data_IF_602752282109
#
_entry.id   IF_602752282109
#
_cell.length_a   1.000
_cell.length_b   1.000
_cell.length_c   1.000
_cell.angle_alpha   90.00
_cell.angle_beta   90.00
_cell.angle_gamma   90.00
#
_symmetry.space_group_name_H-M   'P 1'
#
loop_
_entity.id
_entity.type
_entity.pdbx_description
1 polymer ?
#
# COMPACT_ATOMS: atom_id res chain seq x y z
N UNK A 1 8.36 -14.22 0.51
CA UNK A 1 8.26 -13.23 -0.94
C UNK A 1 9.44 -12.36 -0.63
N UNK A 2 9.29 -11.54 0.54
CA UNK A 2 10.34 -10.51 1.21
C UNK A 2 12.08 -11.10 1.32
N UNK A 3 11.58 -12.74 1.93
CA UNK A 3 12.99 -13.08 2.25
C UNK A 3 13.62 -13.72 0.46
N UNK A 4 13.04 -13.92 -0.37
CA UNK A 4 13.49 -14.61 -1.55
C UNK A 4 14.52 -12.81 -2.35
N UNK A 5 13.82 -11.62 -1.94
CA UNK A 5 14.19 -10.28 -2.61
C UNK A 5 15.08 -10.14 -1.69
N UNK A 6 15.50 -10.35 -0.48
CA UNK A 6 16.82 -10.13 0.52
C UNK A 6 17.89 -10.64 -0.46
N UNK A 7 19.20 -9.73 -0.52
CA UNK A 7 20.07 -10.47 -1.53
C UNK A 7 20.09 -10.64 -2.87
N UNK A 8 18.85 -10.62 -3.21
CA UNK A 8 18.79 -10.71 -4.74
C UNK A 8 19.61 -9.35 -5.57
N UNK A 9 20.48 -10.13 -6.45
CA UNK A 9 21.58 -9.44 -7.30
C UNK A 9 20.57 -8.91 -8.69
N UNK A 10 20.36 -7.21 -8.97
CA UNK A 10 19.49 -6.67 -9.58
C UNK A 10 20.39 -5.77 -10.46
N UNK A 11 20.95 -5.90 -11.42
CA UNK A 11 22.36 -4.83 -12.26
C UNK A 11 23.24 -4.81 -11.37
N UNK A 12 23.72 -5.62 -10.68
CA UNK A 12 24.83 -5.56 -9.56
C UNK A 12 24.88 -5.05 -8.46
N UNK A 13 23.81 -4.52 -7.90
CA UNK A 13 22.80 -4.15 -6.58
C UNK A 13 22.07 -5.28 -5.71
N UNK A 14 22.66 -5.17 -4.62
CA UNK A 14 21.74 -6.23 -3.77
C UNK A 14 20.29 -5.80 -3.20
N UNK A 15 19.40 -6.39 -3.58
CA UNK A 15 18.06 -5.84 -3.04
C UNK A 15 18.17 -6.04 -1.60
N UNK A 16 17.65 -4.51 -0.62
CA UNK A 16 16.81 -5.18 0.21
C UNK A 16 15.50 -4.34 1.05
N UNK A 17 14.76 -5.66 1.64
CA UNK A 17 13.68 -5.41 1.71
C UNK A 17 12.79 -5.40 2.50
N UNK A 18 12.27 -4.76 4.03
CA UNK A 18 11.80 -4.60 4.95
C UNK A 18 10.96 -4.33 4.87
N UNK A 19 9.79 -5.39 5.87
CA UNK A 19 8.43 -5.02 6.09
C UNK A 19 8.21 -3.83 7.23
N UNK A 20 7.57 -2.95 6.81
CA UNK A 20 7.16 -1.78 8.40
C UNK A 20 5.92 -2.09 8.61
N UNK A 21 5.31 -2.29 9.68
CA UNK A 21 4.16 -2.39 9.66
C UNK A 21 3.31 -1.64 9.99
N UNK A 22 1.54 -1.18 10.04
CA UNK A 22 0.95 0.03 9.20
C UNK A 22 1.51 0.98 11.12
N UNK A 23 0.77 0.06 11.77
CA UNK A 23 0.93 1.18 13.21
C UNK A 23 2.30 1.57 13.30
N UNK A 24 3.56 1.39 12.71
CA UNK A 24 5.05 1.98 13.05
C UNK A 24 5.60 2.72 11.85
N UNK A 25 5.28 3.01 10.43
CA UNK A 25 4.51 3.59 10.04
C UNK A 25 3.87 5.19 10.59
N UNK A 26 4.66 6.17 10.77
CA UNK A 26 4.27 7.31 11.28
C UNK A 26 2.85 7.61 10.50
N UNK A 27 2.11 7.84 11.65
CA UNK A 27 0.43 8.01 11.19
C UNK A 27 0.50 9.60 11.04
N UNK A 28 0.93 10.57 10.07
CA UNK A 28 0.21 11.62 9.50
C UNK A 28 -0.91 11.74 9.65
N UNK A 29 -1.99 11.47 10.78
CA UNK A 29 -3.00 11.83 11.32
C UNK A 29 -3.72 13.14 10.73
N UNK A 30 -4.90 13.54 10.10
CA UNK A 30 -5.66 14.50 10.19
C UNK A 30 -5.71 14.61 11.03
N UNK A 31 -5.75 16.10 12.17
CA UNK A 31 -6.27 16.02 13.71
C UNK A 31 -7.87 15.76 13.73
N UNK A 32 -8.47 15.24 14.04
CA UNK A 32 -9.59 14.47 14.96
C UNK A 32 -10.81 15.81 15.16
N UNK A 33 -11.65 16.31 13.86
CA UNK A 33 -12.47 17.41 14.45
C UNK A 33 -13.77 16.87 14.94
N UNK A 34 -14.24 17.18 16.14
CA UNK A 34 -15.12 17.67 16.61
C UNK A 34 -16.58 16.98 16.78
N UNK A 35 -16.70 16.39 18.03
CA UNK A 35 -17.91 16.07 18.73
C UNK A 35 -18.94 16.67 18.04
N UNK A 36 -19.97 15.33 17.93
CA UNK A 36 -21.49 15.55 18.14
C UNK A 36 -21.99 13.86 17.62
N UNK A 37 -23.16 12.98 18.50
CA UNK A 37 -23.82 13.24 19.30
C UNK A 37 -24.75 11.98 19.70
N UNK A 38 -24.85 11.91 20.42
CA UNK A 38 -25.70 10.80 21.10
C UNK A 38 -27.18 10.30 20.55
N UNK A 39 -27.48 9.37 20.13
CA UNK A 39 -28.71 9.14 19.85
C UNK A 39 -28.51 6.96 19.80
N UNK A 40 -29.48 6.52 20.83
CA UNK A 40 -29.59 5.10 20.39
C UNK A 40 -31.14 4.07 20.00
N UNK A 41 -31.24 4.23 19.14
CA UNK A 41 -32.76 3.24 18.54
C UNK A 41 -32.31 2.45 17.16
N UNK A 42 -32.75 1.39 17.76
CA UNK A 42 -32.18 0.53 16.65
C UNK A 42 -32.64 -1.33 17.16
N UNK A 43 -33.05 -1.98 16.44
CA UNK A 43 -32.93 -3.59 17.20
C UNK A 43 -32.26 -4.21 15.99
N UNK A 44 -31.19 -5.17 16.72
CA UNK A 44 -30.25 -6.23 15.68
C UNK A 44 -31.37 -6.89 14.76
N UNK A 45 -30.60 -6.98 13.47
CA UNK A 45 -31.16 -7.91 12.76
C UNK A 45 -30.16 -8.71 12.05
N UNK A 46 -30.73 -9.70 12.78
CA UNK A 46 -30.04 -11.28 12.34
C UNK A 46 -28.86 -11.32 11.19
N UNK A 47 -27.65 -12.06 11.53
CA UNK A 47 -26.76 -12.00 10.67
C UNK A 47 -26.61 -13.06 9.49
N UNK A 48 -26.36 -13.25 8.25
CA UNK A 48 -26.20 -13.80 7.49
C UNK A 48 -24.66 -14.61 7.00
N UNK A 49 -23.76 -15.63 7.21
CA UNK A 49 -22.91 -15.64 6.80
C UNK A 49 -22.63 -15.87 5.57
N UNK A 50 -21.89 -14.42 4.55
CA UNK A 50 -21.42 -14.61 3.30
C UNK A 50 -20.35 -15.48 3.26
N UNK A 51 -20.36 -16.76 2.96
CA UNK A 51 -19.51 -17.78 2.53
C UNK A 51 -19.30 -17.72 1.08
N UNK A 52 -18.29 -16.68 0.75
CA UNK A 52 -17.90 -16.45 -0.79
C UNK A 52 -17.03 -15.17 -1.25
N UNK A 53 -16.29 -14.87 -0.57
CA UNK A 53 -15.19 -14.01 -0.34
C UNK A 53 -13.86 -14.18 -0.43
N UNK A 54 -13.31 -14.96 -0.90
CA UNK A 54 -11.88 -15.47 -0.40
C UNK A 54 -11.03 -13.72 -1.28
N UNK A 55 -10.59 -13.09 -0.43
CA UNK A 55 -10.05 -11.81 -0.93
C UNK A 55 -9.15 -12.47 -1.79
N UNK A 56 -9.12 -12.04 -3.24
CA UNK A 56 -7.74 -12.22 -3.96
C UNK A 56 -6.45 -11.53 -3.02
N UNK A 57 -5.80 -12.12 -2.53
CA UNK A 57 -4.75 -11.90 -2.13
C UNK A 57 -3.80 -10.90 -3.43
N UNK A 58 -4.12 -9.46 -3.53
CA UNK A 58 -3.81 -9.21 -4.35
C UNK A 58 -2.61 -8.29 -3.29
N UNK A 59 -1.26 -8.98 -2.90
CA UNK A 59 -0.64 -7.59 -2.50
C UNK A 59 -1.13 -6.93 -1.91
N UNK A 60 -2.37 -6.57 -0.27
CA UNK A 60 -2.88 -5.57 -0.08
C UNK A 60 -1.66 -4.76 0.82
N UNK A 61 -0.55 -5.05 0.92
CA UNK A 61 0.71 -4.60 1.34
C UNK A 61 1.66 -3.81 0.15
N UNK A 62 1.01 -2.17 0.89
CA UNK A 62 2.15 -1.15 -0.35
C UNK A 62 3.34 -1.57 -0.17
N UNK A 63 4.08 -1.39 -1.39
CA UNK A 63 5.67 -1.11 -1.37
C UNK A 63 5.88 0.56 -1.56
N UNK A 64 7.03 0.46 -0.05
CA UNK A 64 7.51 1.56 -0.08
C UNK A 64 9.36 1.76 -0.85
N UNK A 65 9.31 2.71 -1.46
CA UNK A 65 10.59 2.67 -1.87
C UNK A 65 11.63 4.53 -1.13
N UNK A 66 12.40 4.43 -0.98
CA UNK A 66 13.07 5.99 -0.59
C UNK A 66 14.02 6.08 -2.16
N UNK A 67 13.79 7.18 -3.26
CA UNK A 67 14.18 7.46 -4.22
C UNK A 67 15.22 9.13 -4.08
N UNK A 68 16.89 9.04 -4.35
CA UNK A 68 16.71 9.89 -4.50
C UNK A 68 16.40 11.12 -5.24
N UNK A 69 15.94 12.64 -4.73
CA UNK A 69 15.54 13.52 -5.84
C UNK A 69 15.88 13.43 -6.82
N UNK A 70 16.94 14.02 -6.70
CA UNK A 70 18.06 13.45 -8.77
C UNK A 70 17.38 12.65 -9.96
N UNK A 71 16.70 11.49 -9.02
CA UNK A 71 16.39 10.52 -10.17
C UNK A 71 14.49 10.56 -10.36
N UNK A 72 14.29 11.26 -9.38
CA UNK A 72 12.76 11.12 -9.21
C UNK A 72 12.08 11.15 -10.84
N UNK A 73 12.21 12.14 -11.91
CA UNK A 73 12.53 12.39 -12.73
C UNK A 73 12.54 11.80 -13.77
N UNK A 74 13.12 11.06 -13.81
CA UNK A 74 12.78 9.30 -14.74
C UNK A 74 12.06 8.52 -14.58
N UNK A 75 11.90 8.37 -13.24
CA UNK A 75 11.01 7.35 -12.64
C UNK A 75 9.46 7.74 -13.35
N UNK A 76 9.00 9.27 -12.98
CA UNK A 76 7.78 9.63 -13.34
C UNK A 76 8.02 9.38 -15.00
N UNK A 77 8.99 10.42 -15.73
CA UNK A 77 8.98 10.40 -17.41
C UNK A 77 8.03 11.83 -17.34
N UNK A 78 8.98 11.74 -18.81
CA UNK A 78 7.80 12.70 -19.37
C UNK A 78 6.31 12.85 -19.24
N UNK A 79 5.77 13.89 -19.24
CA UNK A 79 3.86 13.85 -19.02
C UNK A 79 3.20 12.36 -17.98
N UNK A 80 4.40 11.56 -17.18
CA UNK A 80 4.43 10.32 -16.20
C UNK A 80 3.94 9.51 -17.41
N UNK A 81 4.71 9.13 -18.82
CA UNK A 81 4.71 8.65 -19.75
C UNK A 81 5.29 7.24 -19.06
N UNK A 82 6.54 7.27 -18.34
CA UNK A 82 7.37 6.02 -17.43
C UNK A 82 6.14 5.22 -16.70
N UNK A 83 5.94 6.23 -15.75
CA UNK A 83 5.12 5.81 -14.62
C UNK A 83 4.19 4.80 -14.95
N UNK A 84 3.15 5.57 -15.69
CA UNK A 84 1.68 4.69 -16.62
C UNK A 84 2.40 3.43 -16.82
N UNK A 85 3.27 3.21 -17.70
CA UNK A 85 3.84 2.20 -18.63
C UNK A 85 3.96 1.16 -17.34
N UNK A 86 4.83 1.33 -16.27
CA UNK A 86 5.16 0.42 -15.03
C UNK A 86 3.66 -0.29 -14.63
N UNK A 87 2.69 0.78 -14.42
CA UNK A 87 1.43 0.88 -13.93
C UNK A 87 0.55 -0.60 -14.82
N UNK A 88 0.80 0.19 -15.66
CA UNK A 88 -0.44 -1.05 -17.11
C UNK A 88 0.49 -2.18 -17.05
N UNK A 89 1.79 -2.45 -16.29
CA UNK A 89 2.04 -4.17 -16.86
C UNK A 89 2.64 -4.39 -15.73
N UNK A 90 2.35 -4.15 -14.52
CA UNK A 90 2.29 -4.38 -13.21
C UNK A 90 0.83 -4.76 -12.83
N UNK A 91 0.11 -3.95 -13.16
CA UNK A 91 -1.26 -4.40 -12.76
C UNK A 91 -1.75 -3.69 -11.36
N UNK A 92 -1.19 -2.69 -11.16
CA UNK A 92 -0.90 -1.33 -10.22
C UNK A 92 -2.48 -0.24 -10.47
#
# INVERSE_FOLDING_TARGET
ALDKLNGFLMENYALKVSYIPDETAAVDAPAVGGRRGFNPRGPPRQGSPNLGARPKLQSDVPLRMLVPTQFVGAIIGKEGATIRNITKQTHS
#
